data_IF_733441984880
#
_entry.id   IF_733441984880
#
_cell.length_a   1.000
_cell.length_b   1.000
_cell.length_c   1.000
_cell.angle_alpha   90.00
_cell.angle_beta   90.00
_cell.angle_gamma   90.00
#
_symmetry.space_group_name_H-M   'P 1'
#
loop_
_entity.id
_entity.type
_entity.pdbx_description
1 polymer ?
#
# COMPACT_ATOMS: atom_id res chain seq x y z
N UNK A 1 -5.29 8.65 18.59
CA UNK A 1 -6.87 8.74 18.70
C UNK A 1 -7.41 8.70 17.49
N UNK A 2 -8.03 7.60 17.10
CA UNK A 2 -9.66 7.30 15.44
C UNK A 2 -10.62 7.93 15.68
N UNK A 3 -11.12 7.77 16.96
CA UNK A 3 -12.62 8.51 17.49
C UNK A 3 -12.60 10.50 17.36
N UNK A 4 -13.49 10.41 16.67
CA UNK A 4 -14.17 11.72 16.55
C UNK A 4 -15.17 12.01 17.47
N UNK A 5 -14.81 12.85 18.96
CA UNK A 5 -15.08 13.01 19.96
C UNK A 5 -14.97 14.58 20.28
N UNK A 6 -16.21 15.33 20.22
CA UNK A 6 -16.36 16.92 20.52
C UNK A 6 -16.50 16.94 21.22
N UNK A 7 -16.24 18.01 22.68
CA UNK A 7 -17.22 18.44 23.84
C UNK A 7 -17.38 19.86 23.81
N UNK A 8 -18.27 20.65 23.71
CA UNK A 8 -18.66 22.03 23.66
C UNK A 8 -19.42 22.31 25.24
N UNK A 9 -18.96 23.16 25.47
CA UNK A 9 -19.43 24.03 26.88
C UNK A 9 -19.56 25.28 26.57
N UNK A 10 -20.37 25.56 27.05
CA UNK A 10 -20.99 27.44 26.79
C UNK A 10 -21.98 27.75 27.51
N UNK A 11 -21.84 29.00 28.14
CA UNK A 11 -22.86 29.23 29.22
C UNK A 11 -23.94 30.33 28.04
N UNK A 12 -25.13 29.36 29.09
CA UNK A 12 -26.40 29.97 28.55
C UNK A 12 -26.92 31.33 28.87
N UNK A 13 -27.91 32.03 28.00
CA UNK A 13 -28.22 33.09 28.64
C UNK A 13 -28.54 33.34 30.23
N UNK A 14 -29.29 32.66 30.67
CA UNK A 14 -29.08 32.63 32.02
C UNK A 14 -27.99 32.12 32.82
N UNK A 15 -26.93 32.59 32.51
CA UNK A 15 -25.74 32.30 33.23
C UNK A 15 -25.16 30.69 33.67
N UNK A 16 -26.26 29.87 33.66
CA UNK A 16 -25.80 28.57 33.67
C UNK A 16 -24.79 28.21 32.43
N UNK A 17 -23.89 27.11 32.85
CA UNK A 17 -23.19 25.94 31.85
C UNK A 17 -24.19 24.51 31.15
N UNK A 18 -23.63 25.15 29.98
CA UNK A 18 -24.45 23.65 29.03
C UNK A 18 -23.49 23.35 28.60
N UNK A 19 -23.62 21.70 28.37
CA UNK A 19 -22.74 20.76 27.86
C UNK A 19 -23.33 19.92 26.51
N UNK A 20 -22.48 19.91 25.58
CA UNK A 20 -22.85 18.68 24.82
C UNK A 20 -21.90 17.90 24.51
N UNK A 21 -22.07 16.42 24.10
CA UNK A 21 -21.12 15.26 23.28
C UNK A 21 -21.33 14.95 21.81
N UNK A 22 -20.11 15.92 21.13
CA UNK A 22 -20.83 15.46 19.66
C UNK A 22 -19.81 14.38 19.19
N UNK A 23 -20.51 13.25 18.60
CA UNK A 23 -19.38 12.01 18.34
C UNK A 23 -19.62 11.60 16.88
N UNK A 24 -18.71 11.10 16.27
CA UNK A 24 -19.51 10.55 14.91
C UNK A 24 -17.96 9.67 13.80
N UNK A 25 -18.22 10.13 12.73
CA UNK A 25 -17.22 9.44 11.53
C UNK A 25 -16.49 10.45 11.23
N UNK A 26 -16.94 12.30 11.06
CA UNK A 26 -16.26 13.38 10.54
C UNK A 26 -14.89 13.66 11.78
N UNK A 27 -14.51 14.17 10.72
CA UNK A 27 -12.74 14.57 11.22
C UNK A 27 -13.38 16.02 11.94
N UNK A 28 -12.27 16.57 12.24
CA UNK A 28 -12.24 18.01 12.75
C UNK A 28 -11.68 18.81 11.41
N UNK A 29 -12.33 18.79 10.20
CA UNK A 29 -11.51 18.88 8.93
C UNK A 29 -13.43 19.54 8.15
N UNK A 30 -13.04 20.85 7.26
CA UNK A 30 -13.86 21.46 6.38
C UNK A 30 -14.59 20.51 5.75
N UNK A 31 -13.86 19.74 4.99
CA UNK A 31 -14.60 18.61 4.47
C UNK A 31 -15.91 17.78 4.92
N UNK A 32 -15.60 17.51 6.18
CA UNK A 32 -16.32 16.50 7.31
C UNK A 32 -17.77 17.53 7.66
N UNK A 33 -17.51 18.84 7.85
CA UNK A 33 -18.51 19.51 8.78
C UNK A 33 -19.32 20.42 7.25
N UNK A 34 -18.79 20.72 6.38
CA UNK A 34 -19.76 21.53 4.95
C UNK A 34 -20.63 20.29 4.68
N UNK A 35 -20.55 19.34 4.32
CA UNK A 35 -21.32 18.97 3.46
C UNK A 35 -21.02 18.62 2.10
N UNK A 36 -21.33 17.22 1.30
CA UNK A 36 -21.01 17.43 -0.20
C UNK A 36 -19.80 16.50 -0.71
N UNK A 37 -18.73 16.59 0.12
CA UNK A 37 -17.78 15.23 -0.21
C UNK A 37 -17.40 14.14 0.39
N UNK A 38 -17.69 13.67 1.94
CA UNK A 38 -17.67 12.64 2.49
C UNK A 38 -19.16 12.34 3.01
N UNK A 39 -19.95 11.05 3.00
CA UNK A 39 -20.72 10.97 3.70
C UNK A 39 -20.08 10.72 5.22
N UNK A 40 -21.06 11.70 6.24
CA UNK A 40 -20.63 11.34 7.78
C UNK A 40 -21.13 11.25 8.51
N UNK A 41 -21.76 10.85 9.66
CA UNK A 41 -22.88 10.32 10.71
C UNK A 41 -22.09 11.47 11.89
N UNK A 42 -23.04 12.04 12.57
CA UNK A 42 -22.68 12.70 13.66
C UNK A 42 -23.76 12.68 14.20
N UNK A 43 -23.48 12.08 15.89
CA UNK A 43 -24.60 12.41 17.07
C UNK A 43 -23.98 13.40 17.97
N UNK A 44 -25.33 13.61 18.98
CA UNK A 44 -25.13 14.82 19.82
C UNK A 44 -25.96 14.67 20.51
N UNK A 45 -25.34 14.01 22.23
CA UNK A 45 -25.90 14.05 23.40
C UNK A 45 -25.67 15.22 24.44
N UNK A 46 -26.93 15.90 24.83
CA UNK A 46 -26.80 16.66 25.31
C UNK A 46 -26.15 16.27 27.28
N UNK A 47 -25.66 16.47 27.63
CA UNK A 47 -24.84 16.31 29.16
C UNK A 47 -25.48 17.23 30.10
N UNK A 48 -26.01 16.69 31.35
CA UNK A 48 -26.31 17.60 32.78
C UNK A 48 -25.25 16.96 33.58
N UNK A 49 -24.95 17.64 34.70
CA UNK A 49 -24.30 17.30 35.85
C UNK A 49 -24.82 16.25 36.50
N UNK A 50 -26.73 16.08 36.89
CA UNK A 50 -27.34 15.46 37.26
C UNK A 50 -27.04 13.76 36.55
N UNK A 51 -26.65 13.46 35.33
CA UNK A 51 -26.94 12.24 34.97
C UNK A 51 -25.69 12.14 34.22
N UNK A 52 -24.79 12.84 33.54
CA UNK A 52 -23.61 12.90 33.13
C UNK A 52 -22.32 12.99 33.75
N UNK A 53 -22.44 13.13 34.92
CA UNK A 53 -21.05 14.07 35.82
C UNK A 53 -19.78 13.16 35.44
N UNK A 54 -19.92 11.55 35.37
CA UNK A 54 -18.48 10.81 35.37
C UNK A 54 -18.06 11.02 33.49
N UNK A 55 -18.93 11.28 32.39
CA UNK A 55 -18.78 11.63 31.29
C UNK A 55 -18.06 13.56 30.95
N UNK A 56 -18.27 13.94 31.63
CA UNK A 56 -17.86 15.80 32.04
C UNK A 56 -16.78 15.15 32.95
N UNK A 57 -16.18 14.91 34.26
CA UNK A 57 -15.11 14.54 34.08
C UNK A 57 -14.05 14.00 33.77
N UNK A 58 -14.57 12.75 33.00
CA UNK A 58 -13.28 12.82 31.91
C UNK A 58 -13.38 13.72 30.83
N UNK A 59 -14.19 13.99 29.91
CA UNK A 59 -13.86 15.39 28.98
C UNK A 59 -13.13 16.11 29.78
N UNK A 60 -13.10 16.54 30.79
CA UNK A 60 -12.39 18.20 31.30
C UNK A 60 -10.78 17.67 31.85
N UNK A 61 -10.80 16.30 32.48
CA UNK A 61 -10.01 15.51 32.71
C UNK A 61 -9.04 15.47 31.07
N UNK A 62 -9.42 15.44 30.52
CA UNK A 62 -8.60 15.35 29.22
C UNK A 62 -8.14 16.73 28.87
N UNK A 63 -9.19 17.58 28.36
CA UNK A 63 -8.69 18.79 28.01
C UNK A 63 -7.74 19.40 29.02
N UNK A 64 -7.48 19.16 30.29
CA UNK A 64 -6.88 19.86 31.66
C UNK A 64 -5.28 19.04 31.49
N UNK A 65 -5.36 17.32 30.85
CA UNK A 65 -4.54 16.75 30.65
C UNK A 65 -3.41 16.84 29.84
N UNK A 66 -4.28 17.92 28.24
CA UNK A 66 -3.87 18.03 27.04
C UNK A 66 -2.94 19.55 27.48
N UNK A 67 -3.34 20.22 28.65
CA UNK A 67 -2.67 21.06 28.64
C UNK A 67 -1.54 21.29 29.84
N UNK A 68 -1.64 19.99 30.54
CA UNK A 68 -0.73 19.82 31.47
C UNK A 68 0.44 18.80 30.97
N UNK A 69 0.37 18.23 29.64
CA UNK A 69 0.91 16.96 29.64
C UNK A 69 2.28 17.82 29.16
N UNK A 70 2.27 19.41 28.95
CA UNK A 70 4.00 19.93 28.44
C UNK A 70 4.85 19.69 29.64
N UNK A 71 4.58 19.21 31.05
CA UNK A 71 5.51 18.62 31.71
C UNK A 71 5.41 17.42 32.05
N UNK A 72 5.37 16.47 31.01
CA UNK A 72 5.36 14.80 31.29
C UNK A 72 3.83 14.42 30.94
N UNK A 73 3.83 13.00 30.71
CA UNK A 73 2.82 12.26 30.39
C UNK A 73 1.59 12.39 31.34
N UNK A 74 0.75 12.81 31.28
CA UNK A 74 -0.74 12.24 31.85
C UNK A 74 -1.59 11.64 31.71
N UNK A 75 -1.63 10.95 32.10
CA UNK A 75 -3.24 9.78 32.10
C UNK A 75 -4.19 9.84 33.00
N UNK A 76 -5.59 9.75 31.99
CA UNK A 76 -7.03 9.90 32.58
C UNK A 76 -7.26 8.44 32.04
N UNK A 77 -7.76 8.10 33.28
CA UNK A 77 -8.53 6.28 33.83
C UNK A 77 -9.51 6.48 33.18
N UNK A 78 -9.73 5.24 32.38
CA UNK A 78 -11.23 5.00 32.14
C UNK A 78 -12.10 5.08 32.81
N UNK A 79 -13.66 5.67 32.64
CA UNK A 79 -14.71 5.39 33.25
C UNK A 79 -15.69 4.43 32.88
N UNK A 80 -16.39 4.40 33.82
CA UNK A 80 -17.40 3.31 33.34
C UNK A 80 -18.34 3.48 32.68
N UNK A 81 -19.03 2.28 32.07
CA UNK A 81 -19.76 2.58 31.24
C UNK A 81 -20.72 3.84 31.17
N UNK A 82 -21.30 4.58 30.66
CA UNK A 82 -22.37 5.96 31.28
C UNK A 82 -22.96 5.54 29.90
N UNK A 83 -24.58 5.65 30.23
CA UNK A 83 -26.28 5.83 29.39
C UNK A 83 -25.84 7.42 28.58
N UNK A 84 -25.50 7.69 27.69
CA UNK A 84 -26.01 8.79 27.01
C UNK A 84 -27.52 8.93 26.66
N UNK A 85 -27.73 8.13 26.47
CA UNK A 85 -29.17 8.45 26.02
C UNK A 85 -30.06 6.46 25.99
N UNK A 86 -31.77 6.52 25.74
CA UNK A 86 -31.92 5.11 26.12
C UNK A 86 -31.80 4.36 24.84
N UNK A 87 -31.02 3.49 25.08
CA UNK A 87 -30.66 2.43 24.18
C UNK A 87 -29.20 2.93 23.79
N UNK A 88 -28.37 4.32 24.66
CA UNK A 88 -26.67 4.58 23.98
C UNK A 88 -25.84 4.73 25.26
N UNK A 89 -24.79 3.85 25.27
CA UNK A 89 -23.84 3.46 26.15
C UNK A 89 -22.92 4.01 25.20
N UNK A 90 -21.87 4.75 26.55
CA UNK A 90 -20.20 4.88 25.59
C UNK A 90 -19.14 4.26 26.27
N UNK A 91 -18.57 3.74 26.16
CA UNK A 91 -17.13 3.33 27.32
C UNK A 91 -16.29 4.45 26.95
N UNK A 92 -15.76 5.09 28.03
CA UNK A 92 -14.97 6.42 27.99
C UNK A 92 -13.39 5.85 28.13
N UNK A 93 -12.49 5.56 27.17
CA UNK A 93 -11.18 4.79 27.43
C UNK A 93 -10.55 5.51 28.13
N UNK A 94 -9.71 4.77 28.85
CA UNK A 94 -8.23 5.11 29.29
C UNK A 94 -7.39 5.97 28.01
N UNK A 95 -6.89 7.15 28.31
CA UNK A 95 -6.24 8.58 27.31
C UNK A 95 -5.14 8.34 28.32
N UNK A 96 -3.59 8.31 27.53
CA UNK A 96 -2.65 8.71 27.67
C UNK A 96 -2.56 9.94 26.72
N UNK A 97 -2.09 10.80 27.70
CA UNK A 97 -1.76 12.34 26.99
C UNK A 97 -0.18 12.65 26.76
N UNK A 98 0.44 11.92 25.89
CA UNK A 98 1.82 11.82 25.96
C UNK A 98 2.91 13.47 25.74
N UNK A 99 3.78 13.95 26.65
CA UNK A 99 4.40 15.25 26.49
C UNK A 99 4.26 15.59 24.83
N UNK A 100 4.01 17.11 25.06
CA UNK A 100 4.26 17.68 24.01
C UNK A 100 5.96 17.63 23.27
N UNK A 101 6.58 17.87 23.84
CA UNK A 101 7.66 17.80 23.58
C UNK A 101 8.00 16.09 23.25
N UNK A 102 7.73 15.43 23.55
CA UNK A 102 7.72 13.81 22.79
C UNK A 102 7.35 14.14 20.93
N UNK A 103 7.94 15.03 20.55
CA UNK A 103 7.69 14.78 18.50
C UNK A 103 8.42 13.65 18.65
N UNK A 104 7.66 13.23 17.70
CA UNK A 104 8.02 12.05 16.46
C UNK A 104 9.51 12.70 16.70
N UNK A 105 10.47 12.05 16.22
CA UNK A 105 11.80 12.84 15.84
C UNK A 105 11.58 13.00 14.46
N UNK A 106 12.61 14.12 13.89
CA UNK A 106 12.38 14.36 12.93
C UNK A 106 12.52 13.41 12.01
N UNK A 107 13.36 12.80 12.35
CA UNK A 107 14.27 10.88 11.61
C UNK A 107 13.01 10.21 11.28
N UNK A 108 12.07 10.10 12.77
CA UNK A 108 11.06 8.71 12.67
C UNK A 108 10.03 9.49 11.47
N UNK A 109 9.61 11.08 11.20
CA UNK A 109 8.47 11.80 10.22
C UNK A 109 9.62 10.97 8.61
N UNK A 110 10.25 11.24 8.40
CA UNK A 110 11.18 10.84 7.58
C UNK A 110 10.63 9.77 7.31
N UNK A 111 11.34 8.72 8.15
CA UNK A 111 11.24 7.35 7.58
C UNK A 111 9.56 7.24 7.07
N UNK A 112 8.70 7.62 7.80
CA UNK A 112 7.14 7.56 7.73
C UNK A 112 6.54 8.44 6.79
N UNK A 113 6.83 9.55 6.06
CA UNK A 113 6.68 9.67 4.80
C UNK A 113 7.21 9.26 3.75
N UNK A 114 8.21 8.17 3.58
CA UNK A 114 9.01 7.77 3.05
C UNK A 114 7.73 6.36 2.06
N UNK A 115 8.01 5.69 1.05
CA UNK A 115 7.33 4.55 0.37
C UNK A 115 8.04 3.69 0.12
N UNK A 116 6.81 2.49 0.24
CA UNK A 116 7.27 1.06 -0.04
C UNK A 116 7.38 0.49 -1.33
N UNK A 117 8.29 -0.17 -2.41
CA UNK A 117 7.91 -0.59 -3.32
C UNK A 117 7.80 -2.01 -3.45
N UNK A 118 6.94 -2.95 -4.38
CA UNK A 118 6.39 -4.29 -4.22
C UNK A 118 6.36 -4.28 -5.85
N UNK A 119 6.90 -5.89 -5.85
CA UNK A 119 6.56 -6.60 -7.50
C UNK A 119 5.20 -6.45 -7.42
N UNK A 120 4.43 -5.58 -8.61
CA UNK A 120 3.26 -5.95 -8.62
C UNK A 120 2.77 -7.26 -9.36
N UNK A 121 1.69 -7.98 -9.03
CA UNK A 121 0.94 -8.98 -9.68
C UNK A 121 -0.49 -8.60 -9.80
N UNK A 122 -0.73 -8.32 -11.05
CA UNK A 122 -2.56 -8.52 -11.55
C UNK A 122 -3.09 -9.27 -10.74
N UNK A 123 -4.24 -9.33 -10.57
CA UNK A 123 -5.05 -10.61 -10.22
C UNK A 123 -4.31 -11.90 -11.56
N UNK A 124 -4.65 -12.77 -11.12
CA UNK A 124 -4.44 -13.83 -11.52
C UNK A 124 -5.33 -14.33 -13.02
N UNK A 125 -6.42 -13.50 -13.10
CA UNK A 125 -7.41 -13.72 -13.98
C UNK A 125 -7.12 -12.99 -15.21
N UNK A 126 -6.42 -11.98 -14.73
CA UNK A 126 -6.25 -11.15 -16.07
C UNK A 126 -5.81 -11.29 -17.46
N UNK A 127 -6.02 -10.91 -18.42
CA UNK A 127 -6.20 -11.66 -19.60
C UNK A 127 -6.07 -13.23 -19.86
N UNK A 128 -6.60 -13.58 -19.12
CA UNK A 128 -7.30 -15.09 -18.89
C UNK A 128 -8.75 -15.19 -19.23
N UNK A 129 -9.17 -16.04 -19.79
CA UNK A 129 -10.82 -16.55 -19.91
C UNK A 129 -10.30 -17.72 -19.08
N UNK A 130 -11.29 -18.02 -17.86
CA UNK A 130 -10.97 -19.34 -17.30
C UNK A 130 -12.71 -20.01 -17.54
N UNK A 131 -12.40 -21.20 -17.27
CA UNK A 131 -13.60 -22.30 -17.63
C UNK A 131 -13.39 -23.10 -16.28
N UNK A 132 -14.62 -22.97 -15.60
CA UNK A 132 -14.91 -24.13 -14.61
C UNK A 132 -15.58 -25.44 -15.32
N UNK A 133 -14.39 -26.38 -15.22
CA UNK A 133 -15.14 -28.08 -15.52
C UNK A 133 -16.15 -28.31 -14.49
N UNK A 134 -17.21 -29.13 -15.35
CA UNK A 134 -18.13 -29.74 -14.37
C UNK A 134 -17.78 -31.04 -13.53
N UNK A 135 -17.04 -31.57 -13.81
CA UNK A 135 -16.27 -33.14 -13.28
C UNK A 135 -14.45 -32.08 -13.06
N UNK A 136 -13.43 -33.18 -12.26
CA UNK A 136 -12.84 -33.01 -12.02
C UNK A 136 -11.67 -34.06 -12.77
N UNK A 137 -10.74 -32.72 -13.46
CA UNK A 137 -9.76 -33.80 -14.27
C UNK A 137 -8.98 -35.18 -13.68
N UNK A 138 -9.33 -36.20 -13.93
CA UNK A 138 -8.09 -37.26 -13.81
C UNK A 138 -6.62 -37.02 -13.90
N UNK A 139 -5.43 -37.13 -12.68
CA UNK A 139 -4.42 -36.59 -12.97
C UNK A 139 -3.70 -37.46 -13.92
N UNK A 140 -3.00 -37.16 -15.12
CA UNK A 140 -2.02 -37.88 -16.04
C UNK A 140 -2.53 -37.49 -17.47
N UNK A 141 -2.47 -38.51 -18.47
CA UNK A 141 -2.64 -38.13 -20.11
C UNK A 141 -3.58 -37.18 -20.59
N UNK A 142 -4.93 -36.88 -19.25
CA UNK A 142 -5.88 -35.90 -19.88
C UNK A 142 -5.17 -34.31 -19.65
N UNK A 143 -4.32 -33.92 -18.79
CA UNK A 143 -3.63 -33.12 -18.20
C UNK A 143 -2.92 -32.51 -19.78
N UNK A 144 -2.04 -33.29 -20.08
CA UNK A 144 -0.94 -33.39 -20.50
C UNK A 144 -2.07 -32.62 -22.49
N UNK A 145 -2.99 -33.45 -22.57
CA UNK A 145 -3.85 -33.69 -23.96
C UNK A 145 -4.07 -31.93 -23.68
N UNK A 146 -4.58 -31.39 -22.68
CA UNK A 146 -5.74 -30.27 -22.47
C UNK A 146 -4.33 -28.97 -22.54
N UNK A 147 -2.99 -29.22 -22.26
CA UNK A 147 -1.50 -28.80 -21.94
C UNK A 147 -2.00 -28.24 -23.68
N UNK A 148 -1.58 -29.36 -24.71
CA UNK A 148 -1.52 -29.48 -26.16
C UNK A 148 -2.39 -28.14 -26.74
N UNK A 149 -3.16 -28.25 -26.39
CA UNK A 149 -4.59 -26.89 -26.76
C UNK A 149 -4.48 -25.62 -26.24
N UNK A 150 -3.03 -25.52 -25.35
CA UNK A 150 -2.94 -24.25 -24.64
C UNK A 150 -3.50 -23.99 -23.60
N UNK A 151 -4.29 -25.01 -23.15
CA UNK A 151 -5.23 -24.71 -21.60
C UNK A 151 -4.10 -24.73 -20.43
N UNK A 152 -4.26 -23.91 -19.41
CA UNK A 152 -3.43 -24.16 -18.44
C UNK A 152 -4.38 -24.82 -17.33
N UNK A 153 -3.81 -25.80 -16.25
CA UNK A 153 -4.48 -26.49 -15.61
C UNK A 153 -4.02 -25.99 -13.91
N UNK A 154 -4.03 -25.09 -13.52
CA UNK A 154 -3.92 -24.39 -12.14
C UNK A 154 -4.68 -25.49 -11.11
N UNK A 155 -5.62 -25.62 -11.22
CA UNK A 155 -6.39 -26.98 -10.32
C UNK A 155 -7.13 -27.73 -11.47
N UNK A 156 -7.29 -28.70 -10.44
CA UNK A 156 -8.46 -29.71 -11.26
C UNK A 156 -9.58 -29.68 -11.85
N UNK A 157 -10.25 -28.88 -11.82
CA UNK A 157 -11.80 -27.99 -11.76
C UNK A 157 -11.97 -27.01 -12.39
N UNK A 158 -10.78 -26.67 -12.66
CA UNK A 158 -10.54 -24.85 -13.74
C UNK A 158 -9.19 -25.29 -14.80
N UNK A 159 -9.67 -24.49 -15.60
CA UNK A 159 -8.97 -24.20 -16.97
C UNK A 159 -8.75 -23.00 -17.07
N UNK A 160 -7.91 -22.46 -17.35
CA UNK A 160 -7.24 -21.30 -17.84
C UNK A 160 -6.62 -20.86 -19.61
N UNK A 161 -7.12 -19.93 -20.09
CA UNK A 161 -6.42 -20.22 -21.55
C UNK A 161 -6.55 -17.91 -21.56
N UNK A 162 -4.96 -17.76 -21.86
CA UNK A 162 -4.53 -16.70 -22.41
C UNK A 162 -5.45 -16.49 -23.61
N UNK A 163 -6.16 -15.47 -23.93
CA UNK A 163 -6.81 -14.87 -25.24
C UNK A 163 -6.15 -13.74 -25.94
N UNK A 164 -5.57 -12.95 -25.95
CA UNK A 164 -4.42 -12.17 -26.44
C UNK A 164 -3.73 -13.17 -27.30
N UNK A 165 -3.51 -12.80 -28.28
CA UNK A 165 -2.82 -13.76 -29.36
C UNK A 165 -1.46 -13.63 -28.89
N UNK A 166 0.00 -14.28 -28.86
CA UNK A 166 0.94 -13.63 -28.85
C UNK A 166 1.14 -13.06 -27.59
N UNK A 167 0.59 -13.41 -26.16
CA UNK A 167 1.48 -13.02 -24.96
C UNK A 167 2.40 -14.27 -25.32
N UNK A 168 3.53 -14.01 -26.02
CA UNK A 168 4.58 -14.88 -25.85
C UNK A 168 4.96 -14.69 -24.55
N UNK A 169 6.44 -15.38 -24.19
CA UNK A 169 7.02 -15.60 -22.46
C UNK A 169 7.43 -13.88 -22.44
N UNK A 170 6.40 -13.68 -21.77
CA UNK A 170 7.14 -11.90 -21.13
C UNK A 170 8.47 -12.76 -20.88
N UNK A 171 9.67 -13.01 -21.85
CA UNK A 171 10.82 -13.14 -21.57
C UNK A 171 11.07 -12.50 -19.67
N UNK A 172 11.84 -12.91 -19.33
CA UNK A 172 12.59 -12.20 -18.14
C UNK A 172 14.14 -11.25 -19.33
N UNK A 173 13.49 -10.49 -20.03
CA UNK A 173 14.37 -10.11 -20.51
C UNK A 173 15.39 -9.70 -19.78
N UNK A 174 17.21 -10.10 -20.00
CA UNK A 174 17.67 -10.09 -19.49
C UNK A 174 17.77 -8.83 -18.52
N UNK A 175 18.39 -8.84 -17.11
CA UNK A 175 17.67 -7.60 -16.04
C UNK A 175 17.73 -6.12 -16.89
N UNK A 176 17.30 -5.61 -16.74
CA UNK A 176 16.54 -4.19 -17.33
C UNK A 176 16.23 -3.33 -16.39
N UNK A 177 16.03 -4.25 -15.26
CA UNK A 177 15.41 -3.33 -14.19
C UNK A 177 16.94 -2.83 -13.35
N UNK A 178 16.70 -1.37 -14.09
CA UNK A 178 17.88 -0.65 -13.43
C UNK A 178 18.70 -0.78 -11.90
N UNK A 179 19.69 -0.59 -11.49
CA UNK A 179 20.09 -0.79 -10.14
C UNK A 179 19.21 0.17 -9.20
N UNK A 180 18.15 0.77 -9.60
CA UNK A 180 17.37 1.52 -8.83
C UNK A 180 17.04 0.77 -7.44
N UNK A 181 16.61 -0.29 -7.43
CA UNK A 181 16.17 -0.82 -6.08
C UNK A 181 17.44 -0.69 -5.38
N UNK A 182 18.51 -1.47 -5.67
CA UNK A 182 19.99 -1.61 -4.54
C UNK A 182 20.35 -0.05 -4.02
N UNK A 183 20.10 1.09 -5.23
CA UNK A 183 20.59 2.42 -5.31
C UNK A 183 19.96 3.18 -4.57
N UNK A 184 18.27 3.85 -4.45
CA UNK A 184 17.56 4.29 -4.21
C UNK A 184 16.79 3.38 -3.06
N UNK A 185 17.29 2.44 -2.59
CA UNK A 185 15.92 1.76 -1.82
C UNK A 185 16.75 0.75 -0.42
N UNK A 186 16.43 0.62 0.73
CA UNK A 186 16.62 0.54 1.74
C UNK A 186 15.33 -0.84 2.14
N UNK A 187 16.06 -2.27 2.04
CA UNK A 187 15.31 -3.00 2.32
C UNK A 187 14.97 -2.78 3.86
N UNK A 188 13.84 -3.09 4.14
CA UNK A 188 12.92 -3.59 5.47
C UNK A 188 12.18 -4.49 5.47
N UNK A 189 11.27 -4.27 6.93
CA UNK A 189 10.77 -5.81 7.40
C UNK A 189 9.79 -5.46 6.43
N UNK A 190 9.02 -4.79 5.80
CA UNK A 190 8.30 -4.35 5.43
C UNK A 190 8.04 -4.19 3.84
N UNK A 191 9.16 -4.48 3.10
CA UNK A 191 9.77 -4.20 1.65
C UNK A 191 10.71 -3.20 1.28
N UNK A 192 10.88 -2.88 0.25
CA UNK A 192 12.38 -1.98 -0.37
C UNK A 192 11.20 -0.45 -0.35
N UNK A 193 12.29 0.36 0.91
CA UNK A 193 11.17 1.64 1.52
C UNK A 193 12.45 2.58 0.42
N UNK A 194 12.14 3.79 0.44
CA UNK A 194 12.62 5.28 -0.14
C UNK A 194 12.20 5.94 0.21
N UNK A 195 12.57 7.41 0.24
CA UNK A 195 12.19 8.69 0.91
C UNK A 195 10.88 9.41 0.29
N UNK A 196 10.03 9.99 0.48
CA UNK A 196 8.96 10.60 -0.47
C UNK A 196 9.95 12.01 -1.20
N UNK A 197 11.11 12.37 -0.80
CA UNK A 197 11.50 13.24 -1.67
C UNK A 197 12.35 12.60 -2.93
N UNK A 198 13.13 11.25 -2.70
CA UNK A 198 13.12 10.40 -3.55
C UNK A 198 12.28 9.92 -4.76
N UNK A 199 11.41 9.85 -4.47
CA UNK A 199 10.08 9.19 -4.80
C UNK A 199 9.54 9.94 -5.86
N UNK A 200 8.95 11.33 -5.41
CA UNK A 200 8.60 12.94 -5.83
C UNK A 200 9.97 12.72 -7.55
N UNK A 201 10.87 12.86 -7.14
CA UNK A 201 12.13 12.68 -8.16
C UNK A 201 12.33 11.98 -9.48
N UNK A 202 12.84 10.70 -8.88
CA UNK A 202 12.95 9.52 -9.50
C UNK A 202 11.97 8.52 -9.74
N UNK A 203 10.74 8.45 -9.58
CA UNK A 203 9.57 7.69 -9.35
C UNK A 203 9.81 7.01 -11.16
N UNK A 204 9.63 7.80 -12.21
CA UNK A 204 10.45 7.40 -13.71
C UNK A 204 10.77 6.40 -13.81
N UNK A 205 11.91 6.35 -12.51
CA UNK A 205 12.94 5.42 -12.67
C UNK A 205 12.76 3.74 -12.11
N UNK A 206 11.80 3.94 -11.27
CA UNK A 206 11.32 2.70 -10.70
C UNK A 206 10.54 1.83 -11.24
N UNK A 207 11.03 1.10 -12.42
CA UNK A 207 10.12 -0.12 -13.35
C UNK A 207 11.12 -1.03 -13.21
N UNK A 208 9.78 -2.07 -13.63
CA UNK A 208 10.93 -3.80 -13.78
C UNK A 208 11.14 -3.91 -15.54
N UNK A 209 12.18 -4.62 -15.65
CA UNK A 209 12.06 -5.00 -16.39
C UNK A 209 11.16 -5.53 -17.47
N UNK A 210 10.56 -5.51 -19.05
CA UNK A 210 9.88 -6.11 -19.78
C UNK A 210 8.70 -5.04 -19.54
N UNK A 211 8.73 -3.26 -19.06
CA UNK A 211 8.04 -2.37 -19.51
C UNK A 211 7.15 -1.93 -20.99
N UNK A 212 8.46 -1.93 -21.64
CA UNK A 212 7.60 -2.29 -23.52
C UNK A 212 6.79 -3.21 -23.71
N UNK A 213 6.84 -4.35 -23.22
CA UNK A 213 6.51 -5.67 -23.17
C UNK A 213 4.77 -5.68 -23.06
N UNK A 214 4.36 -5.17 -21.70
CA UNK A 214 3.41 -5.16 -20.60
C UNK A 214 2.72 -3.80 -21.16
N UNK A 215 3.35 -2.44 -22.13
CA UNK A 215 2.82 -1.55 -22.70
C UNK A 215 1.89 -1.88 -24.36
N UNK A 216 2.75 -2.93 -24.25
CA UNK A 216 2.30 -3.32 -26.20
C UNK A 216 1.02 -4.55 -25.13
N UNK A 217 1.12 -5.29 -24.78
CA UNK A 217 -0.07 -6.06 -24.24
C UNK A 217 -1.12 -5.21 -23.79
N UNK A 218 -1.35 -4.08 -23.03
CA UNK A 218 -2.57 -3.21 -22.74
C UNK A 218 -2.73 -2.67 -24.36
N UNK A 219 -1.86 -2.35 -25.30
CA UNK A 219 -2.39 -1.42 -26.54
C UNK A 219 -3.12 -3.09 -27.13
N UNK A 220 -2.42 -4.34 -27.12
CA UNK A 220 -3.49 -5.15 -27.82
C UNK A 220 -4.71 -5.67 -26.93
N UNK A 221 -4.34 -4.97 -26.03
CA UNK A 221 -5.79 -5.74 -25.24
C UNK A 221 -7.32 -4.22 -26.15
N UNK A 222 -6.90 -2.71 -26.05
CA UNK A 222 -7.15 -1.76 -26.49
C UNK A 222 -8.21 -2.28 -27.99
N UNK A 223 -6.95 -2.88 -28.78
CA UNK A 223 -7.61 -3.08 -30.11
C UNK A 223 -8.91 -4.30 -29.99
N UNK A 224 -9.05 -4.77 -29.22
CA UNK A 224 -9.97 -5.91 -28.49
C UNK A 224 -11.36 -4.69 -28.35
N UNK A 225 -11.14 -3.29 -28.50
CA UNK A 225 -12.45 -1.94 -28.47
C UNK A 225 -13.27 -2.34 -29.94
N UNK A 226 -12.33 -2.75 -30.84
CA UNK A 226 -12.63 -2.57 -32.07
C UNK A 226 -13.63 -3.72 -32.73
N UNK A 227 -14.93 -4.24 -33.42
CA UNK A 227 -15.73 -5.41 -33.69
C UNK A 227 -14.96 -6.30 -34.14
N UNK A 228 -14.45 -6.32 -35.49
CA UNK A 228 -13.24 -6.64 -36.06
C UNK A 228 -12.25 -7.46 -35.36
N UNK A 229 -11.57 -7.12 -34.71
CA UNK A 229 -10.09 -7.50 -33.99
C UNK A 229 -10.46 -8.36 -32.98
N UNK A 230 -11.92 -7.92 -32.06
CA UNK A 230 -13.07 -8.95 -31.19
C UNK A 230 -13.36 -9.86 -31.32
N UNK A 231 -13.95 -10.05 -32.69
CA UNK A 231 -14.57 -10.66 -33.06
C UNK A 231 -13.85 -12.01 -33.69
N UNK A 232 -12.66 -11.87 -34.16
CA UNK A 232 -11.11 -12.48 -34.46
C UNK A 232 -10.93 -13.38 -33.61
N UNK A 233 -10.67 -12.31 -31.95
CA UNK A 233 -9.91 -12.83 -30.62
C UNK A 233 -11.37 -14.11 -30.60
N UNK A 234 -11.97 -13.34 -30.70
CA UNK A 234 -13.46 -14.98 -29.81
C UNK A 234 -13.45 -15.75 -30.83
N UNK A 235 -13.20 -15.90 -32.14
CA UNK A 235 -13.78 -17.04 -33.08
C UNK A 235 -12.40 -17.59 -32.99
N UNK A 236 -11.14 -17.47 -32.60
CA UNK A 236 -9.97 -18.15 -32.02
C UNK A 236 -9.90 -18.56 -30.81
N UNK A 237 -10.33 -18.11 -29.60
CA UNK A 237 -10.60 -18.79 -28.52
C UNK A 237 -11.57 -20.15 -28.65
N UNK A 238 -13.06 -19.63 -29.62
CA UNK A 238 -13.78 -20.79 -29.51
C UNK A 238 -13.52 -22.04 -30.76
N UNK A 239 -12.71 -21.68 -31.52
CA UNK A 239 -12.11 -22.80 -32.26
C UNK A 239 -11.00 -23.78 -31.24
N UNK A 240 -10.35 -23.15 -29.98
CA UNK A 240 -9.87 -23.68 -28.99
C UNK A 240 -10.44 -24.60 -28.55
N UNK A 241 -11.84 -24.00 -27.91
CA UNK A 241 -12.47 -24.94 -27.33
C UNK A 241 -13.23 -25.95 -27.94
N UNK A 242 -13.37 -26.21 -29.38
CA UNK A 242 -13.53 -27.14 -30.53
C UNK A 242 -12.32 -28.16 -30.54
N UNK A 243 -11.19 -27.93 -30.23
CA UNK A 243 -10.15 -28.88 -30.43
C UNK A 243 -10.60 -29.28 -29.21
N UNK A 244 -10.40 -28.33 -27.76
CA UNK A 244 -10.36 -29.10 -26.79
C UNK A 244 -11.33 -30.62 -26.66
N UNK A 245 -12.74 -30.14 -27.34
CA UNK A 245 -13.91 -30.77 -27.17
C UNK A 245 -13.37 -32.04 -28.15
N UNK A 246 -13.09 -31.85 -28.89
CA UNK A 246 -12.65 -33.39 -30.08
C UNK A 246 -11.67 -33.90 -29.33
N UNK A 247 -10.44 -33.22 -28.24
CA UNK A 247 -9.64 -33.68 -27.69
C UNK A 247 -10.33 -34.80 -26.72
N UNK A 248 -10.66 -34.45 -25.73
CA UNK A 248 -11.70 -35.16 -24.94
C UNK A 248 -12.68 -36.26 -25.37
N UNK A 249 -13.05 -36.44 -26.85
CA UNK A 249 -13.79 -37.04 -27.52
C UNK A 249 -14.84 -37.44 -26.59
N UNK A 250 -15.44 -38.55 -26.58
CA UNK A 250 -16.83 -39.71 -25.51
C UNK A 250 -17.28 -38.44 -24.56
N UNK A 251 -16.06 -38.33 -23.94
CA UNK A 251 -16.01 -37.84 -22.09
C UNK A 251 -15.62 -36.31 -22.74
N UNK A 252 -15.93 -35.51 -23.19
CA UNK A 252 -15.91 -34.07 -23.28
C UNK A 252 -17.28 -33.38 -22.74
N UNK A 253 -18.24 -34.45 -22.63
CA UNK A 253 -19.53 -33.92 -22.08
C UNK A 253 -19.73 -33.48 -20.64
N UNK A 254 -18.51 -34.60 -19.98
CA UNK A 254 -18.75 -35.16 -18.63
C UNK A 254 -17.35 -33.64 -18.08
N UNK A 255 -17.11 -32.72 -18.26
CA UNK A 255 -15.69 -31.92 -18.01
C UNK A 255 -16.34 -30.36 -18.88
N UNK A 256 -16.76 -30.27 -20.11
CA UNK A 256 -17.74 -29.14 -20.21
C UNK A 256 -19.10 -28.85 -20.89
N UNK A 257 -19.59 -27.56 -20.81
CA UNK A 257 -20.89 -27.36 -20.87
C UNK A 257 -21.11 -28.02 -22.70
N UNK A 258 -22.24 -28.16 -22.72
CA UNK A 258 -22.93 -28.89 -23.70
C UNK A 258 -24.14 -28.45 -24.19
N UNK A 259 -24.77 -28.37 -25.06
CA UNK A 259 -25.70 -28.16 -26.07
C UNK A 259 -26.05 -29.23 -27.00
N UNK A 260 -27.12 -30.28 -26.92
CA UNK A 260 -27.21 -30.82 -27.75
C UNK A 260 -26.65 -31.67 -28.30
N UNK A 261 -25.38 -32.17 -27.30
CA UNK A 261 -24.57 -33.20 -27.85
C UNK A 261 -23.29 -33.13 -28.11
N UNK A 262 -23.59 -31.61 -28.08
CA UNK A 262 -22.50 -30.49 -28.51
C UNK A 262 -21.75 -29.72 -27.55
N UNK A 263 -20.23 -29.25 -28.00
CA UNK A 263 -19.93 -28.20 -27.06
C UNK A 263 -20.73 -26.96 -27.43
N UNK A 264 -21.47 -26.21 -26.33
CA UNK A 264 -21.65 -25.07 -26.02
C UNK A 264 -21.30 -23.93 -26.47
N UNK A 265 -21.03 -22.67 -27.63
CA UNK A 265 -19.85 -22.37 -27.91
C UNK A 265 -20.69 -20.73 -27.64
N UNK A 266 -22.20 -20.36 -27.47
CA UNK A 266 -22.82 -20.17 -26.96
C UNK A 266 -22.18 -19.37 -25.75
N UNK A 267 -22.10 -20.44 -24.39
CA UNK A 267 -22.13 -20.70 -23.26
C UNK A 267 -20.31 -19.99 -22.70
N UNK A 268 -19.40 -20.55 -23.73
CA UNK A 268 -18.22 -19.93 -23.84
C UNK A 268 -17.99 -18.90 -24.77
N UNK A 269 -18.74 -18.50 -25.48
CA UNK A 269 -18.90 -17.32 -26.66
C UNK A 269 -19.02 -15.95 -25.07
N UNK A 270 -20.23 -16.15 -24.42
CA UNK A 270 -20.09 -15.13 -23.56
C UNK A 270 -19.43 -14.68 -22.21
N UNK A 271 -18.64 -16.02 -21.67
CA UNK A 271 -17.56 -16.05 -20.79
C UNK A 271 -16.39 -15.30 -21.50
N UNK A 272 -15.92 -15.35 -22.39
CA UNK A 272 -15.13 -14.39 -23.54
C UNK A 272 -15.13 -13.40 -23.53
N UNK A 273 -16.46 -12.84 -23.62
CA UNK A 273 -17.24 -11.31 -24.18
C UNK A 273 -17.14 -10.41 -23.05
N UNK A 274 -17.32 -11.05 -21.43
CA UNK A 274 -17.10 -10.88 -20.12
C UNK A 274 -16.08 -10.52 -19.77
N UNK A 275 -15.46 -11.72 -19.57
CA UNK A 275 -14.07 -11.12 -19.77
C UNK A 275 -13.19 -10.24 -20.16
N UNK A 276 -13.19 -10.00 -21.37
CA UNK A 276 -12.87 -8.98 -22.44
C UNK A 276 -13.45 -7.09 -21.81
N UNK A 277 -14.32 -7.29 -21.65
CA UNK A 277 -15.04 -6.28 -20.97
C UNK A 277 -14.47 -5.70 -19.59
N UNK A 278 -14.06 -7.18 -18.77
CA UNK A 278 -13.97 -6.77 -17.34
C UNK A 278 -12.04 -5.59 -17.51
N UNK A 279 -11.08 -7.09 -18.27
CA UNK A 279 -10.06 -6.44 -18.85
C UNK A 279 -9.82 -5.09 -19.46
N UNK A 280 -10.73 -5.00 -20.25
CA UNK A 280 -11.00 -3.29 -20.73
C UNK A 280 -11.07 -2.41 -19.77
N UNK A 281 -11.72 -2.70 -18.92
CA UNK A 281 -12.53 -1.68 -18.00
C UNK A 281 -11.27 -1.45 -16.74
N UNK A 282 -10.51 -2.73 -16.09
CA UNK A 282 -9.49 -2.82 -15.82
C UNK A 282 -7.94 -2.23 -16.12
N UNK A 283 -8.13 -1.84 -17.04
CA UNK A 283 -7.10 -1.36 -17.86
C UNK A 283 -6.85 -0.11 -18.08
N UNK A 284 -8.41 0.27 -18.37
CA UNK A 284 -8.73 1.78 -18.31
C UNK A 284 -8.46 2.56 -16.89
N UNK A 285 -8.53 2.19 -15.80
CA UNK A 285 -8.07 2.09 -14.61
C UNK A 285 -6.50 2.95 -14.24
N UNK A 286 -6.19 4.58 -13.99
CA UNK A 286 -5.00 4.96 -14.59
C UNK A 286 -3.45 3.86 -13.51
N UNK A 287 -4.48 4.16 -12.07
CA UNK A 287 -3.64 2.95 -11.19
C UNK A 287 -2.80 1.63 -11.70
N UNK A 288 -4.21 1.30 -11.68
CA UNK A 288 -3.62 0.03 -12.64
C UNK A 288 -3.35 -0.29 -13.85
N UNK A 289 -3.17 0.42 -14.35
CA UNK A 289 -2.61 0.61 -15.69
C UNK A 289 -1.24 0.95 -15.28
N UNK A 290 -0.57 1.93 -14.27
CA UNK A 290 0.25 2.24 -14.20
C UNK A 290 1.57 1.19 -13.70
N UNK A 291 0.32 0.47 -12.54
CA UNK A 291 1.60 -0.65 -11.91
C UNK A 291 1.84 -1.90 -12.83
N UNK A 292 0.74 -1.88 -13.30
CA UNK A 292 0.64 -3.49 -14.55
C UNK A 292 2.04 -2.59 -15.73
N UNK A 293 1.95 -1.66 -15.93
CA UNK A 293 3.07 -1.04 -17.03
C UNK A 293 4.67 -1.19 -16.54
N UNK A 294 4.60 -0.15 -15.05
CA UNK A 294 5.65 -0.34 -14.76
C UNK A 294 6.21 -1.65 -13.71
N UNK A 295 5.29 -2.63 -13.91
CA UNK A 295 6.12 -3.86 -12.91
C UNK A 295 5.65 -3.69 -11.67
N UNK A 296 5.74 -2.23 -10.88
CA UNK A 296 5.89 -2.55 -9.23
C UNK A 296 4.61 -1.31 -9.34
N UNK A 297 4.52 -1.75 -7.91
CA UNK A 297 3.46 -1.51 -6.67
C UNK A 297 4.21 -0.17 -6.15
N UNK A 298 4.06 0.89 -5.81
CA UNK A 298 4.48 1.89 -4.48
C UNK A 298 3.24 2.41 -3.64
N UNK A 299 3.51 2.15 -2.55
CA UNK A 299 2.79 2.90 -2.12
C UNK A 299 3.36 4.04 -0.73
N UNK A 300 2.33 4.29 -0.16
CA UNK A 300 2.88 4.76 1.43
C UNK A 300 3.14 4.03 2.91
N UNK A 301 4.16 4.42 3.22
CA UNK A 301 4.18 3.63 4.36
C UNK A 301 3.03 3.62 5.19
N UNK A 302 3.06 2.44 5.55
CA UNK A 302 1.80 2.37 6.78
C UNK A 302 1.73 3.16 7.79
N UNK A 303 0.28 4.11 8.41
CA UNK A 303 0.53 4.54 9.43
C UNK A 303 0.76 3.78 10.67
N UNK A 304 1.99 3.51 11.73
CA UNK A 304 1.96 3.11 12.85
C UNK A 304 1.26 3.30 14.21
N UNK A 305 -0.13 4.38 13.99
CA UNK A 305 -0.48 5.67 14.63
C UNK A 305 -0.25 4.77 16.37
N UNK A 306 -0.59 3.81 17.01
CA UNK A 306 -0.86 3.06 18.23
C UNK A 306 0.16 1.99 18.21
N UNK A 307 0.71 1.34 17.37
CA UNK A 307 1.52 0.23 17.40
C UNK A 307 3.29 0.83 17.05
N UNK A 308 3.94 1.42 18.56
CA UNK A 308 5.26 1.47 18.63
C UNK A 308 5.89 0.51 18.49
N UNK A 309 5.55 -1.13 18.58
CA UNK A 309 6.57 -1.82 18.45
C UNK A 309 6.50 -2.28 17.23
N UNK A 310 5.79 -1.96 16.72
CA UNK A 310 5.85 -2.40 14.92
C UNK A 310 6.77 -1.43 14.26
N UNK A 311 6.43 0.03 14.17
CA UNK A 311 7.66 1.12 14.39
C UNK A 311 8.96 0.86 14.80
N UNK A 312 9.29 0.82 15.43
CA UNK A 312 10.72 0.47 16.23
C UNK A 312 11.13 -0.80 15.81
N UNK A 313 10.26 -1.78 15.35
CA UNK A 313 10.70 -3.12 14.29
C UNK A 313 10.92 -2.53 13.03
N UNK A 314 10.36 -1.89 12.17
CA UNK A 314 9.98 -1.22 11.11
C UNK A 314 11.78 -0.21 11.24
N UNK A 315 11.77 1.06 11.82
CA UNK A 315 13.23 1.65 12.18
C UNK A 315 14.30 0.96 12.40
N UNK A 316 14.29 -0.42 12.97
CA UNK A 316 15.23 -1.37 13.22
C UNK A 316 15.84 -2.01 11.92
N UNK A 317 14.49 -2.55 11.31
CA UNK A 317 14.68 -3.24 9.91
C UNK A 317 16.00 -2.27 8.95
N UNK A 318 15.26 -0.79 9.29
CA UNK A 318 16.07 -0.05 8.37
C UNK A 318 17.22 -0.02 8.72
N UNK A 319 17.97 0.20 10.36
CA UNK A 319 18.87 0.02 10.63
C UNK A 319 20.07 -1.24 10.26
N UNK A 320 19.27 -1.92 10.17
CA UNK A 320 19.78 -3.34 10.33
C UNK A 320 20.24 -3.23 8.51
N UNK A 321 19.26 -2.58 7.97
CA UNK A 321 19.94 -2.73 6.27
C UNK A 321 20.76 -1.57 5.81
N UNK A 322 21.10 -0.89 6.85
CA UNK A 322 22.32 -0.09 6.46
C UNK A 322 23.83 -0.28 7.32
N UNK A 323 23.34 -0.97 8.76
CA UNK A 323 24.88 -2.33 8.99
C UNK A 323 25.39 -3.19 7.45
N UNK A 324 24.63 -3.76 7.17
CA UNK A 324 24.54 -4.99 6.14
C UNK A 324 25.56 -4.39 5.26
N UNK A 325 24.89 -2.53 4.35
CA UNK A 325 25.58 -2.33 3.44
C UNK A 325 27.06 -1.67 4.18
N UNK A 326 27.35 -1.71 5.05
CA UNK A 326 28.86 -0.82 5.83
C UNK A 326 29.69 -2.35 5.50
N UNK A 327 29.02 -3.67 6.01
CA UNK A 327 29.84 -5.13 5.89
C UNK A 327 30.10 -5.19 4.12
N UNK A 328 29.66 -4.48 3.11
CA UNK A 328 30.36 -5.03 1.98
C UNK A 328 31.43 -3.79 1.90
N UNK A 329 32.52 -4.38 0.92
CA UNK A 329 33.37 -3.53 0.26
C UNK A 329 33.10 -2.27 -0.45
N UNK A 330 32.23 -2.54 -1.29
CA UNK A 330 31.64 -1.59 -2.01
C UNK A 330 30.10 -1.19 -1.93
N UNK A 331 29.24 -0.04 -1.24
CA UNK A 331 27.67 0.19 -1.23
C UNK A 331 27.28 0.63 -2.47
N UNK A 332 26.64 0.15 -3.27
CA UNK A 332 26.05 0.80 -4.28
C UNK A 332 24.60 2.22 -3.89
N UNK A 333 24.31 1.82 -2.44
CA UNK A 333 23.92 2.74 -1.85
C UNK A 333 23.44 3.83 -1.60
N UNK A 334 23.01 4.58 -2.00
CA UNK A 334 22.54 6.25 -1.97
C UNK A 334 22.42 6.76 -0.63
N UNK A 335 21.46 6.37 -0.18
CA UNK A 335 20.79 6.61 1.38
C UNK A 335 22.20 6.34 2.57
N UNK A 336 22.88 4.96 2.26
CA UNK A 336 24.06 4.33 2.65
C UNK A 336 24.96 5.33 2.69
N UNK A 337 25.74 5.29 1.35
CA UNK A 337 26.60 6.57 1.27
C UNK A 337 26.08 7.58 1.92
N UNK A 338 25.29 8.30 1.43
CA UNK A 338 24.91 10.18 2.21
C UNK A 338 24.63 9.86 3.57
N UNK A 339 23.92 8.64 4.34
CA UNK A 339 24.36 9.11 5.65
C UNK A 339 25.67 8.72 5.98
N UNK A 340 26.71 7.86 5.97
CA UNK A 340 27.37 7.91 6.27
C UNK A 340 28.75 9.07 6.15
N UNK A 341 28.09 10.24 4.95
CA UNK A 341 28.87 11.42 4.71
C UNK A 341 28.57 12.03 5.97
N UNK A 342 26.89 12.19 6.02
CA UNK A 342 26.24 13.30 6.95
C UNK A 342 26.77 12.99 8.64
N UNK A 343 27.50 11.46 8.76
CA UNK A 343 27.55 11.18 10.29
C UNK A 343 29.33 11.48 10.03
N UNK A 344 29.90 11.43 8.97
CA UNK A 344 32.11 11.65 8.98
C UNK A 344 31.91 13.10 9.70
N UNK A 345 30.93 14.16 9.31
CA UNK A 345 30.96 15.13 9.11
C UNK A 345 30.99 15.51 10.84
N UNK A 346 30.11 14.63 11.73
CA UNK A 346 29.94 14.95 13.13
C UNK A 346 30.96 14.74 13.94
N UNK A 347 32.19 14.14 13.32
CA UNK A 347 33.23 13.75 14.01
C UNK A 347 32.77 12.82 15.04
N UNK A 348 32.13 11.88 14.92
CA UNK A 348 32.07 10.75 16.04
C UNK A 348 33.19 9.47 16.16
N UNK A 349 33.19 9.13 17.62
CA UNK A 349 34.75 8.84 17.83
C UNK A 349 34.48 6.98 17.48
N UNK A 350 33.32 6.55 17.21
CA UNK A 350 33.12 5.32 16.86
C UNK A 350 31.68 5.26 15.45
N UNK A 351 32.13 4.25 14.59
CA UNK A 351 31.32 4.18 13.76
C UNK A 351 30.08 3.83 14.07
N UNK A 352 28.85 4.53 13.83
CA UNK A 352 27.66 4.31 14.46
C UNK A 352 26.93 3.02 13.23
N UNK A 353 27.25 2.89 12.02
CA UNK A 353 26.75 1.47 11.40
C UNK A 353 27.19 0.17 12.29
N UNK A 354 27.62 0.14 12.90
CA UNK A 354 28.24 -1.36 13.74
C UNK A 354 27.34 -2.08 14.96
N UNK A 355 26.91 -0.79 15.38
CA UNK A 355 25.36 -1.31 16.04
C UNK A 355 24.04 -0.39 15.81
N UNK A 356 23.07 -0.96 15.01
CA UNK A 356 21.81 -0.49 14.32
C UNK A 356 21.13 0.19 15.17
N UNK A 357 21.31 -0.12 16.75
CA UNK A 357 20.58 0.35 17.44
C UNK A 357 21.41 1.73 18.09
N UNK A 358 22.40 1.94 18.06
CA UNK A 358 23.55 3.35 18.02
C UNK A 358 23.06 4.10 16.67
N UNK A 359 23.18 3.58 15.59
CA UNK A 359 22.92 4.39 14.51
C UNK A 359 21.36 5.08 14.33
N UNK A 360 20.51 4.81 14.85
CA UNK A 360 18.75 4.75 15.21
C UNK A 360 19.20 6.16 16.20
N UNK A 361 19.56 5.72 17.69
CA UNK A 361 19.84 7.18 18.54
C UNK A 361 20.67 8.11 17.75
N UNK A 362 21.95 8.20 16.77
CA UNK A 362 23.03 8.79 16.49
C UNK A 362 22.09 9.73 15.98
N UNK A 363 20.79 9.09 14.95
CA UNK A 363 20.12 9.71 13.65
C UNK A 363 19.17 10.82 14.55
N UNK A 364 18.77 10.22 15.58
CA UNK A 364 17.26 10.93 16.17
C UNK A 364 18.07 12.15 16.87
N UNK A 365 19.11 12.05 17.24
CA UNK A 365 19.66 13.43 18.26
C UNK A 365 20.56 13.84 17.43
N UNK A 366 20.74 13.88 16.54
CA UNK A 366 22.01 14.48 15.14
C UNK A 366 21.01 15.35 13.92
N UNK A 367 19.76 14.78 13.85
CA UNK A 367 18.60 14.67 12.37
C UNK A 367 18.76 16.64 12.22
N UNK A 368 18.98 17.43 13.18
CA UNK A 368 19.11 18.71 13.33
C UNK A 368 20.20 19.56 13.47
N UNK A 369 21.08 18.87 13.30
CA UNK A 369 22.82 18.96 13.30
C UNK A 369 22.91 20.04 11.87
N UNK A 370 23.46 21.11 12.06
CA UNK A 370 24.08 21.90 11.27
C UNK A 370 25.52 21.08 10.88
N UNK A 371 25.51 20.49 9.62
CA UNK A 371 27.37 20.52 8.96
C UNK A 371 27.30 21.05 7.22
N UNK A 372 28.59 21.04 6.70
CA UNK A 372 28.94 21.72 5.75
C UNK A 372 28.15 20.77 4.30
N UNK A 373 27.41 21.37 3.21
CA UNK A 373 26.59 20.52 2.35
C UNK A 373 27.81 20.66 1.12
N UNK A 374 27.22 19.77 -0.12
CA UNK A 374 27.96 19.52 -1.11
C UNK A 374 28.99 20.64 -1.93
N UNK A 375 28.06 22.02 -1.34
CA UNK A 375 28.63 23.28 -2.11
C UNK A 375 28.93 24.47 -1.14
N UNK A 376 29.15 24.00 -0.09
CA UNK A 376 30.11 24.14 1.02
C UNK A 376 28.89 25.03 2.02
N UNK A 377 27.49 24.74 1.43
CA UNK A 377 26.61 25.49 2.51
C UNK A 377 26.18 25.18 3.61
N UNK A 378 25.53 25.58 4.69
CA UNK A 378 25.14 25.02 5.69
C UNK A 378 24.16 24.23 5.85
N UNK A 379 24.02 23.24 6.24
CA UNK A 379 22.80 22.41 5.51
C UNK A 379 22.52 21.48 7.30
N UNK A 380 20.95 21.06 7.55
CA UNK A 380 20.55 20.06 8.32
C UNK A 380 21.23 18.41 8.15
N UNK A 381 21.60 17.69 9.06
CA UNK A 381 22.03 16.32 8.49
C UNK A 381 20.58 15.34 7.89
N UNK A 382 19.33 16.47 7.87
CA UNK A 382 18.05 15.55 7.71
C UNK A 382 18.26 16.47 6.27
N UNK A 383 18.18 17.17 5.98
CA UNK A 383 18.34 18.39 4.72
C UNK A 383 19.01 17.57 3.61
N UNK A 384 20.56 17.32 4.19
CA UNK A 384 21.79 16.65 3.78
C UNK A 384 21.19 15.23 2.74
N UNK A 385 20.66 13.91 3.84
CA UNK A 385 20.42 12.98 3.94
C UNK A 385 19.22 12.90 2.84
N UNK A 386 18.12 14.15 2.94
CA UNK A 386 16.73 13.83 1.88
C UNK A 386 17.53 13.59 0.23
N UNK A 387 18.34 14.57 0.74
CA UNK A 387 18.64 14.63 -0.71
C UNK A 387 19.78 13.69 -1.35
N UNK A 388 19.84 12.42 -1.05
CA UNK A 388 20.38 11.61 -1.39
C UNK A 388 20.18 10.83 -2.65
N UNK A 389 19.03 11.27 -3.47
CA UNK A 389 18.97 10.92 -4.76
C UNK A 389 19.51 11.64 -5.93
N UNK A 390 19.59 12.78 -5.52
CA UNK A 390 20.42 13.75 -6.38
C UNK A 390 21.28 13.62 -6.77
N UNK A 391 22.03 12.73 -6.57
CA UNK A 391 23.80 12.01 -6.67
C UNK A 391 23.58 11.23 -7.75
N UNK A 392 22.55 10.75 -8.37
CA UNK A 392 22.35 9.98 -9.24
C UNK A 392 22.91 9.58 -10.59
N UNK A 393 23.32 10.72 -11.20
CA UNK A 393 24.06 11.27 -12.28
C UNK A 393 25.88 11.25 -11.98
N UNK A 394 26.02 11.38 -11.60
CA UNK A 394 27.91 11.49 -11.45
C UNK A 394 28.01 10.14 -10.75
N UNK A 395 28.45 9.30 -11.27
CA UNK A 395 29.80 7.96 -10.94
C UNK A 395 29.68 7.84 -12.51
N UNK A 396 30.88 7.30 -13.32
CA UNK A 396 31.24 6.99 -14.47
C UNK A 396 31.26 5.47 -14.88
#
# INVERSE_FOLDING_TARGET
MHAKVFYVEWKTSSGRRAHSLVYGSGNATRQAFHGGINAELMCRARLTAANHQDVLDWVRGVRDAVKAARNGDVTIEEARDIWLAEGISVRLPKIVVKDATTKAHNFDLWLQRGRLAAVFRPDPSFLRVHINLLAELPPGALEQMIQNEGFETPRTKRLSIPYPQNIGHIEDAPDGSGHWRSRYFALTQLGDWCSGACYADRKRLFRKAGHEGRLHILERLEELKESGCRKQARDHYLDRIRRLWTALGENAGTYLSSDGGMVDLNHYGQLFEQRVDYDLDLAADEEFRTRFIDGVEIIDVPRFRIDTGAWNTFVMSFARQLHLENLKRRSVSLIYQRIGAALGELGLEEDPFDDPRELINVLRENWGSIIEGDEGEEVTVGEYIDGYHKHGNSLP
#
